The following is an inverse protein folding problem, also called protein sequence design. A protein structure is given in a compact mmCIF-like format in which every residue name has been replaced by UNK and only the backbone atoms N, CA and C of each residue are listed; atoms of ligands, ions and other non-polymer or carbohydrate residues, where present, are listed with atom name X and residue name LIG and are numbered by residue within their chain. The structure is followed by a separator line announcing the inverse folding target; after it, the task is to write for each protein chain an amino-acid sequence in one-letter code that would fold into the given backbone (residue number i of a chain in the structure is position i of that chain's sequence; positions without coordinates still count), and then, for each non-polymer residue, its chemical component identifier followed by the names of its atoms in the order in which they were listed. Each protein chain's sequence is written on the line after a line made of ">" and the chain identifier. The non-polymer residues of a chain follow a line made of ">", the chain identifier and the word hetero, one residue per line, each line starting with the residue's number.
data_IF_117137250240
#
_entry.id   IF_117137250240
#
_cell.length_a   1.000
_cell.length_b   1.000
_cell.length_c   1.000
_cell.angle_alpha   90.00
_cell.angle_beta   90.00
_cell.angle_gamma   90.00
#
_symmetry.space_group_name_H-M   'P 1'
#
loop_
_entity.id
_entity.type
_entity.pdbx_description
1 polymer ?
#
# COMPACT_ATOMS: atom_id res chain seq x y z
N UNK A 1 42.05 10.88 22.56
CA UNK A 1 40.28 11.52 22.80
C UNK A 1 39.36 11.11 23.93
N UNK A 2 39.21 11.62 24.74
CA UNK A 2 38.44 11.46 25.52
C UNK A 2 36.99 11.14 25.51
N UNK A 3 36.33 10.15 26.16
CA UNK A 3 35.04 10.15 26.02
C UNK A 3 33.96 11.33 26.34
N UNK A 4 32.97 11.54 25.60
CA UNK A 4 32.25 12.63 25.67
C UNK A 4 31.57 12.36 27.58
N UNK A 5 30.18 13.37 28.12
CA UNK A 5 29.93 12.61 29.51
C UNK A 5 28.74 11.95 29.21
N UNK A 6 28.53 10.79 30.09
CA UNK A 6 27.24 10.14 29.20
C UNK A 6 26.94 8.55 30.35
N UNK A 7 26.41 7.97 29.88
CA UNK A 7 25.59 6.36 30.54
C UNK A 7 26.94 5.13 29.57
N UNK A 8 27.63 4.40 29.87
CA UNK A 8 28.44 3.68 30.01
C UNK A 8 27.96 2.40 30.56
N UNK A 9 28.81 1.17 29.33
CA UNK A 9 28.35 -0.03 29.54
C UNK A 9 29.40 -0.07 31.21
N UNK A 10 28.87 -0.85 32.58
CA UNK A 10 29.19 -0.89 33.63
C UNK A 10 30.37 -2.27 33.65
N UNK A 11 30.45 -3.22 32.81
CA UNK A 11 30.96 -4.14 32.89
C UNK A 11 30.34 -5.38 34.01
N UNK A 12 28.96 -4.91 33.85
CA UNK A 12 28.33 -6.24 34.53
C UNK A 12 27.08 -5.76 33.42
N UNK A 13 26.36 -7.22 32.80
CA UNK A 13 25.47 -7.03 31.92
C UNK A 13 23.94 -6.49 32.59
N UNK A 14 23.39 -5.42 31.91
CA UNK A 14 22.36 -5.04 31.63
C UNK A 14 22.78 -3.57 32.95
N UNK A 15 23.70 -3.17 33.13
CA UNK A 15 23.83 -2.27 33.98
C UNK A 15 24.97 -0.84 33.42
N UNK A 16 24.56 0.46 33.49
CA UNK A 16 25.05 1.39 32.99
C UNK A 16 25.76 2.06 34.35
N UNK A 17 27.25 2.88 33.93
CA UNK A 17 27.37 3.47 34.92
C UNK A 17 27.54 5.24 34.10
N UNK A 18 27.48 5.99 35.09
CA UNK A 18 27.47 7.67 33.99
C UNK A 18 29.37 7.98 34.26
N UNK A 19 29.43 8.43 33.19
CA UNK A 19 30.86 9.37 33.01
C UNK A 19 30.42 10.67 32.82
N UNK A 20 31.27 11.11 33.80
CA UNK A 20 30.84 13.06 33.85
C UNK A 20 32.31 13.73 32.59
N UNK A 21 33.11 13.25 31.73
CA UNK A 21 33.75 13.21 30.74
C UNK A 21 34.84 13.47 31.34
N UNK A 22 35.97 13.07 32.91
CA UNK A 22 36.73 13.31 33.98
C UNK A 22 36.60 12.06 34.43
N UNK A 23 35.67 11.54 34.98
CA UNK A 23 35.92 10.12 35.97
C UNK A 23 34.42 9.63 35.52
N UNK A 24 34.37 8.13 36.46
CA UNK A 24 33.21 7.25 36.43
C UNK A 24 32.48 7.62 37.83
N UNK A 25 31.48 8.54 37.62
CA UNK A 25 30.42 8.35 38.93
C UNK A 25 30.21 7.54 39.36
N UNK A 26 29.40 7.40 40.88
CA UNK A 26 28.99 6.21 41.66
C UNK A 26 27.56 5.83 40.80
N UNK A 27 27.07 6.79 40.29
CA UNK A 27 25.80 6.82 39.85
C UNK A 27 25.68 5.44 38.69
N UNK A 28 25.25 4.26 39.18
CA UNK A 28 24.75 3.36 38.41
C UNK A 28 22.84 3.24 37.43
N UNK A 29 22.73 2.98 36.68
CA UNK A 29 21.04 2.96 35.98
C UNK A 29 21.13 1.06 35.45
N UNK A 30 20.16 0.67 36.09
CA UNK A 30 19.82 -0.48 35.13
C UNK A 30 19.67 0.05 33.72
N UNK A 31 20.59 -0.32 32.86
CA UNK A 31 20.34 0.29 31.36
C UNK A 31 18.30 -0.36 31.22
N UNK A 32 17.83 -0.12 31.33
CA UNK A 32 16.64 -0.23 30.67
C UNK A 32 16.61 -0.59 29.87
N UNK A 33 16.26 -2.26 29.78
CA UNK A 33 15.75 -3.34 29.07
C UNK A 33 14.35 -2.95 29.53
N UNK A 34 13.44 -2.04 29.21
CA UNK A 34 12.01 -1.38 28.99
C UNK A 34 12.40 -2.11 27.53
N UNK A 35 11.48 -2.49 27.04
CA UNK A 35 11.04 -3.32 25.76
C UNK A 35 11.46 -2.07 24.49
N UNK A 36 12.66 -2.37 23.81
CA UNK A 36 13.03 -1.43 22.96
C UNK A 36 11.78 -1.19 22.20
N UNK A 37 11.72 -0.07 21.79
CA UNK A 37 10.36 0.55 20.81
C UNK A 37 10.62 -0.54 19.39
N UNK A 38 9.89 -1.36 19.35
CA UNK A 38 9.98 -2.43 18.35
C UNK A 38 10.39 -1.94 16.48
N UNK A 39 11.36 -1.42 16.20
CA UNK A 39 11.79 -0.93 15.33
C UNK A 39 11.19 -1.56 13.86
N UNK A 40 10.88 -0.76 12.58
CA UNK A 40 10.39 -1.23 11.79
C UNK A 40 11.26 -2.54 11.29
N UNK A 41 10.40 -3.75 11.16
CA UNK A 41 10.98 -4.72 11.16
C UNK A 41 9.91 -6.43 10.73
N UNK A 42 9.97 -7.33 10.50
CA UNK A 42 9.50 -8.03 10.18
C UNK A 42 9.45 -9.30 11.30
N UNK A 43 8.28 -9.36 12.04
CA UNK A 43 8.59 -10.23 13.36
C UNK A 43 7.28 -11.03 13.12
N UNK A 44 7.97 -12.50 14.47
CA UNK A 44 6.67 -13.02 14.41
C UNK A 44 5.54 -13.05 15.41
N UNK A 45 3.94 -12.95 14.73
CA UNK A 45 2.79 -12.30 15.34
C UNK A 45 2.52 -13.97 16.25
N UNK A 46 1.78 -13.66 17.44
CA UNK A 46 1.26 -14.78 18.32
C UNK A 46 0.62 -15.79 17.63
N UNK A 47 0.44 -15.86 16.41
CA UNK A 47 -0.24 -16.87 15.93
C UNK A 47 0.91 -17.26 14.75
N UNK A 48 1.79 -17.64 15.02
CA UNK A 48 3.17 -17.83 14.35
C UNK A 48 3.45 -17.28 12.63
N UNK A 49 2.60 -16.38 12.51
CA UNK A 49 2.47 -15.69 11.00
C UNK A 49 3.72 -14.68 11.51
N UNK A 50 4.67 -14.31 10.35
CA UNK A 50 6.04 -13.52 10.25
C UNK A 50 5.01 -12.25 9.62
N UNK A 51 4.72 -11.09 10.26
CA UNK A 51 4.35 -9.96 9.54
C UNK A 51 5.26 -9.04 9.33
N UNK A 52 5.06 -7.88 8.82
CA UNK A 52 5.80 -6.26 8.40
C UNK A 52 5.05 -5.81 9.78
N UNK A 53 5.70 -5.03 10.85
CA UNK A 53 5.20 -3.84 11.51
C UNK A 53 6.31 -2.79 11.08
N UNK A 54 5.45 -2.00 11.11
CA UNK A 54 6.01 -0.65 10.22
C UNK A 54 6.52 0.51 11.52
N UNK A 55 6.73 0.43 12.93
CA UNK A 55 6.66 1.26 13.64
C UNK A 55 6.04 1.57 14.70
N UNK A 56 4.79 1.91 13.97
CA UNK A 56 3.63 2.17 14.67
C UNK A 56 2.25 0.85 15.07
N UNK A 57 2.26 0.35 13.93
CA UNK A 57 1.42 -0.74 13.97
C UNK A 57 2.06 -2.10 12.54
N UNK A 58 1.06 -3.67 12.88
CA UNK A 58 0.85 -4.44 11.94
C UNK A 58 0.52 -3.86 10.66
N UNK A 59 1.36 -4.01 9.44
CA UNK A 59 0.84 -3.69 7.76
C UNK A 59 -0.19 -4.92 7.76
N UNK A 60 -0.64 -4.66 6.41
CA UNK A 60 -0.71 -6.11 5.32
C UNK A 60 0.24 -7.27 4.96
N UNK A 61 1.37 -6.20 5.17
CA UNK A 61 2.71 -7.44 4.71
C UNK A 61 3.03 -8.88 5.27
N UNK A 62 2.44 -9.77 5.05
CA UNK A 62 3.00 -11.05 5.52
C UNK A 62 3.59 -12.36 4.69
N UNK A 63 4.70 -13.24 5.61
CA UNK A 63 4.94 -14.55 5.08
C UNK A 63 3.84 -15.46 4.80
N UNK A 64 2.90 -16.15 3.57
CA UNK A 64 2.20 -16.99 3.20
C UNK A 64 3.21 -18.44 2.85
N UNK A 65 3.37 -19.17 3.39
CA UNK A 65 3.86 -20.59 3.01
C UNK A 65 5.69 -20.22 2.30
N UNK A 66 6.32 -19.00 3.04
CA UNK A 66 7.72 -19.11 3.19
C UNK A 66 7.58 -17.66 2.49
N UNK A 67 6.81 -17.02 1.24
CA UNK A 67 7.03 -15.90 0.66
C UNK A 67 6.28 -14.69 1.20
N UNK A 68 7.08 -13.85 0.86
CA UNK A 68 5.90 -12.33 1.79
C UNK A 68 5.13 -12.32 0.59
N UNK A 69 4.17 -11.29 0.52
CA UNK A 69 3.39 -11.31 0.23
C UNK A 69 2.72 -10.66 0.66
N UNK A 70 1.27 -9.76 0.66
CA UNK A 70 0.43 -9.13 0.70
C UNK A 70 -1.35 -9.93 1.05
N UNK A 71 -1.58 -9.20 2.59
CA UNK A 71 -2.93 -9.57 2.46
C UNK A 71 -3.95 -9.32 1.44
N UNK A 72 -4.49 -10.25 0.94
CA UNK A 72 -5.98 -9.51 0.02
C UNK A 72 -6.75 -8.30 -0.31
N UNK A 73 -6.81 -7.69 1.24
CA UNK A 73 -7.57 -7.00 1.49
C UNK A 73 -6.76 -6.10 2.30
N UNK A 74 -5.45 -5.63 2.22
CA UNK A 74 -5.13 -4.91 3.12
C UNK A 74 -5.32 -3.37 2.37
N UNK A 75 -5.41 -2.20 3.44
CA UNK A 75 -5.50 -0.93 2.96
C UNK A 75 -4.67 -0.26 3.90
N UNK A 76 -4.49 1.36 3.34
CA UNK A 76 -3.84 1.83 4.49
C UNK A 76 -4.01 2.73 5.23
N UNK A 77 -5.50 2.80 4.77
CA UNK A 77 -6.99 3.67 5.67
C UNK A 77 -7.43 3.13 6.17
N UNK A 78 -7.72 2.50 6.91
CA UNK A 78 -9.20 1.45 8.00
C UNK A 78 -10.91 2.78 7.78
N UNK A 79 -9.79 3.58 8.29
CA UNK A 79 -11.11 5.27 8.86
C UNK A 79 -12.05 5.22 7.31
N UNK A 80 -10.73 5.48 6.34
CA UNK A 80 -11.34 5.80 4.95
C UNK A 80 -12.58 4.25 4.30
N UNK A 81 -11.95 3.45 4.56
CA UNK A 81 -12.79 1.94 4.42
C UNK A 81 -13.87 1.44 4.75
N UNK A 82 -13.70 2.21 6.26
CA UNK A 82 -15.26 2.37 6.66
C UNK A 82 -16.02 3.63 6.23
N UNK A 83 -15.75 4.54 5.99
CA UNK A 83 -16.45 5.41 5.32
C UNK A 83 -16.95 5.16 4.47
N UNK A 84 -16.08 4.69 3.44
CA UNK A 84 -16.84 4.57 2.16
C UNK A 84 -17.50 3.26 1.83
N UNK A 85 -17.40 2.46 2.95
CA UNK A 85 -18.33 0.99 3.25
C UNK A 85 -19.61 1.05 3.59
N UNK A 86 -20.04 2.22 4.68
CA UNK A 86 -20.72 2.79 4.98
C UNK A 86 -21.87 3.63 3.89
N UNK A 87 -20.71 4.59 3.33
CA UNK A 87 -21.67 5.19 2.31
C UNK A 87 -22.40 4.61 1.46
N UNK A 88 -21.11 3.54 0.79
CA UNK A 88 -22.29 2.33 -0.23
C UNK A 88 -23.18 1.56 0.10
N UNK A 89 -22.91 1.78 1.91
CA UNK A 89 -24.66 0.44 1.84
C UNK A 89 -25.72 1.71 2.28
N UNK A 90 -25.30 3.00 2.49
CA UNK A 90 -26.16 3.77 2.26
C UNK A 90 -27.08 3.99 1.04
N UNK A 91 -26.06 4.21 0.13
CA UNK A 91 -26.36 4.20 -1.33
C UNK A 91 -27.33 3.32 -1.75
N UNK A 92 -26.98 2.04 -1.67
CA UNK A 92 -27.12 0.88 -1.81
C UNK A 92 -28.61 0.67 -1.55
N UNK A 93 -29.13 0.95 0.19
CA UNK A 93 -30.07 0.95 0.56
C UNK A 93 -31.34 1.86 -0.04
N UNK A 94 -30.81 3.06 -0.48
CA UNK A 94 -31.64 4.12 -0.93
C UNK A 94 -31.90 3.45 -2.63
N UNK A 95 -30.90 3.21 -3.40
CA UNK A 95 -31.25 2.31 -4.53
C UNK A 95 -32.42 1.22 -4.37
N UNK A 96 -32.42 0.56 -3.17
CA UNK A 96 -33.24 -0.81 -3.29
C UNK A 96 -34.62 -0.30 -2.97
N UNK A 97 -34.12 0.88 -1.80
CA UNK A 97 -36.23 1.70 -1.83
C UNK A 97 -36.58 1.90 -2.84
N UNK A 98 -35.39 2.75 -4.26
CA UNK A 98 -36.31 3.42 -5.23
C UNK A 98 -36.88 2.37 -6.25
N UNK A 99 -35.88 1.36 -5.91
CA UNK A 99 -36.81 -0.11 -6.58
C UNK A 99 -37.65 -0.74 -6.30
N UNK A 100 -38.01 -0.68 -4.83
CA UNK A 100 -39.11 -1.38 -4.04
C UNK A 100 -40.52 -0.61 -4.44
N UNK A 101 -40.39 1.30 -4.34
CA UNK A 101 -41.17 1.96 -4.77
C UNK A 101 -41.83 2.09 -6.26
N UNK A 102 -41.04 1.48 -7.41
CA UNK A 102 -40.91 1.62 -8.72
C UNK A 102 -41.71 0.31 -9.21
N UNK A 103 -41.36 -0.92 -8.19
CA UNK A 103 -41.51 -2.34 -8.43
C UNK A 103 -40.69 -3.08 -9.32
N UNK A 104 -39.93 -2.48 -9.27
CA UNK A 104 -38.31 -3.10 -9.90
C UNK A 104 -37.31 -3.75 -9.09
N UNK A 105 -36.81 -4.40 -9.87
CA UNK A 105 -35.61 -5.33 -9.19
C UNK A 105 -33.94 -4.36 -9.29
N UNK A 106 -33.27 -3.47 -8.44
CA UNK A 106 -32.57 -2.30 -9.06
C UNK A 106 -30.86 -3.20 -8.52
N UNK A 107 -30.59 -3.90 -10.00
CA UNK A 107 -29.39 -4.58 -10.61
C UNK A 107 -28.37 -3.93 -9.45
N UNK A 108 -28.62 -2.51 -9.56
CA UNK A 108 -27.21 -1.34 -9.14
C UNK A 108 -27.42 -1.10 -8.05
N UNK A 109 -28.62 -1.48 -7.02
CA UNK A 109 -28.54 -1.72 -5.88
C UNK A 109 -27.74 -2.87 -4.99
N UNK A 110 -27.96 -3.94 -5.58
CA UNK A 110 -27.18 -5.07 -5.77
C UNK A 110 -25.71 -5.07 -5.89
N UNK A 111 -25.30 -4.22 -6.90
CA UNK A 111 -23.54 -4.15 -7.49
C UNK A 111 -23.24 -3.13 -6.02
N UNK A 112 -23.85 -1.96 -5.91
CA UNK A 112 -23.63 -0.90 -4.82
C UNK A 112 -23.35 -1.56 -3.54
N UNK A 113 -24.71 -2.87 -3.31
CA UNK A 113 -24.54 -3.40 -2.08
C UNK A 113 -23.47 -4.65 -1.61
N UNK A 114 -23.00 -5.13 -2.87
CA UNK A 114 -21.74 -6.36 -3.04
C UNK A 114 -20.23 -5.19 -2.49
N UNK A 115 -20.13 -4.23 -3.10
CA UNK A 115 -19.10 -3.40 -2.87
C UNK A 115 -18.92 -2.37 -1.73
N UNK A 116 -19.93 -1.92 -0.78
CA UNK A 116 -20.38 -1.84 0.68
C UNK A 116 -20.04 -2.56 1.40
N UNK A 117 -20.17 -4.14 1.24
CA UNK A 117 -19.60 -5.25 1.88
C UNK A 117 -18.18 -5.44 2.02
N UNK A 118 -17.55 -5.35 0.41
CA UNK A 118 -16.12 -5.80 0.17
C UNK A 118 -15.43 -4.49 0.88
N UNK A 119 -15.90 -3.20 1.11
CA UNK A 119 -15.53 -1.89 1.56
C UNK A 119 -15.27 -2.12 3.26
N UNK A 120 -16.04 -2.59 3.79
CA UNK A 120 -16.39 -3.15 5.58
C UNK A 120 -15.92 -4.32 5.47
N UNK A 121 -15.44 -5.64 5.18
CA UNK A 121 -15.10 -6.61 4.79
C UNK A 121 -13.12 -6.25 5.39
N UNK A 122 -12.47 -5.18 4.13
CA UNK A 122 -11.37 -5.01 4.12
C UNK A 122 -10.99 -4.04 5.74
N UNK A 123 -12.12 -2.86 5.40
CA UNK A 123 -11.93 -2.51 6.73
C UNK A 123 -11.62 -3.25 8.07
N UNK A 124 -12.51 -4.37 8.38
CA UNK A 124 -12.48 -4.75 9.45
C UNK A 124 -11.89 -5.69 9.44
N UNK A 125 -11.42 -6.09 8.39
CA UNK A 125 -9.53 -6.95 8.34
C UNK A 125 -8.63 -6.44 8.51
N UNK A 126 -8.24 -5.01 8.52
CA UNK A 126 -7.39 -4.30 8.28
C UNK A 126 -7.27 -3.85 9.61
N UNK A 127 -8.45 -3.29 10.20
CA UNK A 127 -8.53 -2.91 11.87
C UNK A 127 -8.26 -3.96 12.65
N UNK A 128 -8.28 -5.18 11.99
CA UNK A 128 -8.28 -6.48 13.46
C UNK A 128 -6.53 -6.75 13.02
N UNK A 129 -5.90 -6.49 11.85
CA UNK A 129 -4.41 -6.77 12.32
C UNK A 129 -3.52 -5.43 12.90
N UNK A 130 -4.56 -4.43 12.73
CA UNK A 130 -3.93 -3.51 13.63
C UNK A 130 -3.78 -3.31 15.32
N UNK A 131 -4.90 -3.77 15.28
CA UNK A 131 -5.13 -4.42 16.88
C UNK A 131 -4.59 -5.46 17.62
N UNK A 132 -3.94 -6.14 16.69
CA UNK A 132 -2.57 -7.00 16.90
C UNK A 132 -1.78 -6.39 18.00
N UNK A 133 -1.54 -6.97 19.33
CA UNK A 133 -0.25 -6.31 19.97
C UNK A 133 1.38 -5.99 19.64
N UNK A 134 1.68 -5.07 19.59
CA UNK A 134 3.04 -4.62 18.97
C UNK A 134 3.96 -6.02 19.36
N UNK A 135 4.89 -6.14 18.91
CA UNK A 135 5.95 -7.16 18.69
C UNK A 135 6.64 -6.62 19.99
N UNK A 136 7.29 -7.76 20.49
CA UNK A 136 7.99 -8.43 21.59
C UNK A 136 9.45 -9.04 21.11
N UNK A 137 10.89 -8.13 20.90
CA UNK A 137 12.04 -9.20 20.67
C UNK A 137 12.29 -8.02 19.74
N UNK A 138 13.41 -9.12 18.97
CA UNK A 138 14.24 -8.53 18.05
C UNK A 138 13.23 -9.30 16.57
N UNK A 139 13.52 -8.26 15.49
CA UNK A 139 13.32 -8.70 14.08
C UNK A 139 13.83 -10.26 13.83
N UNK A 140 12.66 -10.69 12.95
CA UNK A 140 13.27 -11.87 11.99
C UNK A 140 14.03 -11.62 11.17
N UNK A 141 15.37 -11.81 10.92
CA UNK A 141 16.18 -11.31 9.58
C UNK A 141 16.71 -12.77 8.94
N UNK A 142 15.30 -12.80 7.88
CA UNK A 142 15.41 -14.15 6.93
C UNK A 142 15.95 -13.70 5.44
N UNK A 143 16.71 -14.66 5.18
CA UNK A 143 17.61 -13.75 3.98
C UNK A 143 16.61 -13.58 2.62
N UNK A 144 15.41 -14.70 2.73
CA UNK A 144 14.65 -14.04 1.88
C UNK A 144 14.03 -12.69 1.67
N UNK A 145 14.31 -12.00 2.93
CA UNK A 145 13.88 -10.30 2.91
C UNK A 145 14.76 -9.64 2.71
N UNK A 146 16.55 -9.77 3.10
CA UNK A 146 17.30 -9.55 2.60
C UNK A 146 17.42 -8.90 1.16
N UNK A 147 18.25 -7.47 1.02
CA UNK A 147 18.95 -6.88 2.45
C UNK A 147 18.29 -5.95 3.01
N UNK A 148 17.87 -5.75 4.25
CA UNK A 148 16.80 -5.30 5.29
C UNK A 148 17.82 -3.69 5.18
N UNK A 149 16.50 -2.70 5.42
CA UNK A 149 16.73 -1.15 6.03
C UNK A 149 18.16 -1.10 6.61
N UNK A 150 18.91 -0.35 6.17
CA UNK A 150 19.87 -0.29 7.27
C UNK A 150 21.17 -1.17 7.03
N UNK A 151 21.07 -1.85 6.15
CA UNK A 151 22.20 -2.98 5.85
C UNK A 151 23.24 -2.25 4.69
N UNK A 152 24.77 -2.55 4.87
CA UNK A 152 25.33 -1.83 4.06
C UNK A 152 26.28 -2.86 3.63
N UNK A 153 26.94 -3.02 2.31
CA UNK A 153 27.77 -4.17 1.52
C UNK A 153 28.79 -3.54 1.01
N UNK A 154 28.41 -1.76 1.13
CA UNK A 154 29.55 -1.02 0.32
C UNK A 154 29.20 0.17 0.78
N UNK A 155 30.24 0.96 0.78
CA UNK A 155 30.28 2.55 0.38
C UNK A 155 28.91 2.76 -0.42
N UNK A 156 28.41 4.29 0.17
CA UNK A 156 27.27 5.02 -0.47
C UNK A 156 26.10 4.17 -0.51
N UNK A 157 26.05 3.26 0.81
CA UNK A 157 24.83 3.09 1.21
C UNK A 157 23.79 3.95 1.45
N UNK A 158 22.56 4.16 0.95
CA UNK A 158 21.27 5.07 1.97
C UNK A 158 19.89 4.88 0.73
N UNK A 159 19.17 6.08 1.63
CA UNK A 159 17.75 6.13 0.59
C UNK A 159 17.92 6.89 0.07
N UNK A 160 17.73 6.12 -1.66
CA UNK A 160 17.93 6.69 -2.94
C UNK A 160 16.15 7.52 -3.78
N UNK A 161 16.03 8.48 -4.22
CA UNK A 161 14.80 8.87 -4.51
C UNK A 161 14.35 8.02 -5.82
N UNK A 162 13.55 7.08 -6.11
CA UNK A 162 13.19 6.77 -7.08
C UNK A 162 11.74 7.36 -7.84
N UNK A 163 11.05 7.71 -6.98
CA UNK A 163 9.57 8.49 -7.45
C UNK A 163 9.75 10.19 -6.98
N UNK A 164 8.90 11.02 -7.96
CA UNK A 164 8.67 12.17 -7.86
C UNK A 164 8.34 13.03 -6.74
N UNK A 165 7.41 11.46 -5.73
CA UNK A 165 6.56 11.46 -4.72
C UNK A 165 7.64 11.78 -3.01
N UNK A 166 8.19 11.59 -2.83
CA UNK A 166 9.34 11.40 -1.69
C UNK A 166 9.25 10.09 -1.76
N UNK A 167 8.97 9.22 -2.66
CA UNK A 167 9.36 7.63 -2.11
C UNK A 167 10.95 7.46 -2.69
N UNK A 168 11.31 6.62 -1.83
CA UNK A 168 13.16 6.51 -1.79
C UNK A 168 13.04 4.92 -1.34
N UNK A 169 14.30 4.42 -1.64
CA UNK A 169 14.15 2.83 -1.87
C UNK A 169 15.94 2.61 -1.29
N UNK A 170 15.99 1.91 -0.80
CA UNK A 170 17.19 1.30 -0.21
C UNK A 170 18.33 1.09 -0.95
N UNK A 171 19.25 2.05 -0.61
CA UNK A 171 20.45 1.02 -1.81
C UNK A 171 21.85 0.39 -0.21
N UNK A 172 22.44 -0.87 -1.04
CA UNK A 172 23.64 -1.70 -0.01
C UNK A 172 25.14 -0.89 0.17
N UNK A 173 24.77 0.04 -1.23
CA UNK A 173 26.40 -0.02 -2.45
C UNK A 173 26.14 -0.49 -3.06
N UNK A 174 25.98 -2.23 -3.06
CA UNK A 174 26.04 -3.00 -4.16
C UNK A 174 24.79 -3.75 -4.84
N UNK A 175 23.55 -3.21 -4.31
CA UNK A 175 22.04 -3.66 -4.47
C UNK A 175 21.13 -2.66 -3.92
N UNK A 176 20.29 -3.12 -4.69
CA UNK A 176 18.44 -2.63 -4.23
C UNK A 176 18.00 -3.35 -3.57
N UNK A 177 17.49 -3.00 -2.51
CA UNK A 177 16.48 -3.13 -1.52
C UNK A 177 14.95 -3.57 -2.17
N UNK A 178 14.68 -4.51 -1.17
CA UNK A 178 12.89 -4.72 -1.58
C UNK A 178 12.15 -3.70 -0.49
N UNK A 179 12.41 -2.83 -0.30
CA UNK A 179 11.69 -1.70 0.82
C UNK A 179 11.90 -0.06 -0.08
N UNK A 180 11.13 0.15 0.60
CA UNK A 180 10.48 2.03 -0.01
C UNK A 180 10.17 2.89 1.27
N UNK A 181 10.68 3.84 1.22
CA UNK A 181 10.57 5.17 2.24
C UNK A 181 9.67 5.91 1.92
N UNK A 182 8.57 6.51 2.60
CA UNK A 182 8.34 7.45 2.27
C UNK A 182 7.26 8.77 3.42
N UNK A 183 6.56 9.46 3.56
CA UNK A 183 6.31 10.33 4.64
C UNK A 183 5.53 8.99 5.43
N UNK A 184 5.08 7.93 4.86
CA UNK A 184 4.14 7.19 5.94
C UNK A 184 5.15 5.85 6.60
N UNK A 185 6.77 6.23 6.57
CA UNK A 185 7.19 4.83 7.16
C UNK A 185 8.23 4.07 5.68
N UNK A 186 8.66 3.41 6.20
CA UNK A 186 9.78 1.91 6.02
C UNK A 186 8.45 0.72 5.42
N UNK A 187 8.88 0.55 4.10
CA UNK A 187 7.65 -0.51 3.71
C UNK A 187 7.95 -1.44 2.24
N UNK A 188 7.89 -2.86 2.93
CA UNK A 188 8.63 -4.08 1.83
C UNK A 188 7.86 -3.96 0.58
N UNK A 189 8.27 -3.78 -1.08
CA UNK A 189 7.62 -3.97 -2.05
C UNK A 189 7.57 -5.23 -2.87
N UNK A 190 7.26 -6.49 -2.18
CA UNK A 190 8.27 -7.94 -2.36
C UNK A 190 7.01 -8.14 -3.66
N UNK A 191 5.44 -7.56 -3.15
CA UNK A 191 5.17 -7.95 -4.25
C UNK A 191 4.32 -6.98 -5.77
N UNK A 192 5.37 -6.61 -5.66
CA UNK A 192 5.94 -5.18 -6.77
C UNK A 192 5.64 -5.38 -8.14
N UNK A 193 6.22 -6.79 -8.38
CA UNK A 193 6.21 -6.91 -9.61
C UNK A 193 5.06 -7.55 -10.09
N UNK A 194 4.01 -8.56 -9.32
CA UNK A 194 2.66 -9.14 -9.48
C UNK A 194 1.54 -7.88 -9.54
N UNK A 195 1.91 -6.97 -8.69
CA UNK A 195 0.92 -5.32 -8.45
C UNK A 195 1.42 -4.45 -9.69
N UNK A 196 2.21 -4.69 -10.16
CA UNK A 196 2.83 -4.06 -11.59
C UNK A 196 2.04 -4.94 -12.60
N UNK A 197 2.24 -5.97 -12.54
CA UNK A 197 1.43 -6.71 -13.69
C UNK A 197 -0.31 -7.02 -13.96
N UNK A 198 -0.50 -6.73 -12.66
CA UNK A 198 -1.98 -6.71 -12.17
C UNK A 198 -2.27 -4.77 -12.99
N UNK A 199 -1.82 -4.34 -12.46
CA UNK A 199 -1.64 -2.45 -12.68
C UNK A 199 -2.24 -2.58 -14.52
N UNK A 200 -1.10 -3.47 -15.18
CA UNK A 200 -0.53 -2.88 -16.73
C UNK A 200 -2.24 -3.57 -17.00
N UNK A 201 -2.70 -4.84 -16.33
CA UNK A 201 -3.75 -5.96 -16.89
C UNK A 201 -5.16 -4.97 -17.00
N UNK A 202 -5.43 -4.26 -15.72
CA UNK A 202 -6.35 -3.29 -15.16
C UNK A 202 -6.47 -2.07 -16.22
N UNK A 203 -5.23 -1.55 -16.58
CA UNK A 203 -5.26 -0.27 -17.63
C UNK A 203 -6.00 -0.92 -19.14
N UNK A 204 -5.43 -2.09 -19.24
CA UNK A 204 -5.81 -2.67 -20.68
C UNK A 204 -7.20 -2.91 -20.98
N UNK A 205 -7.59 -3.83 -19.92
CA UNK A 205 -9.33 -3.73 -19.54
C UNK A 205 -10.24 -2.96 -19.55
N UNK A 206 -9.52 -2.02 -18.80
CA UNK A 206 -10.57 -0.55 -18.65
C UNK A 206 -10.29 0.06 -19.97
N UNK A 207 -9.12 0.16 -21.00
CA UNK A 207 -9.03 0.70 -22.23
C UNK A 207 -9.86 0.30 -23.12
N UNK A 208 -9.91 -1.30 -22.91
CA UNK A 208 -10.90 -2.16 -24.07
C UNK A 208 -12.37 -2.18 -23.77
N UNK A 209 -12.56 -1.65 -22.49
CA UNK A 209 -14.05 -1.62 -22.42
C UNK A 209 -14.46 -0.01 -22.76
N UNK A 210 -13.67 0.98 -22.37
CA UNK A 210 -13.78 2.20 -22.97
C UNK A 210 -13.71 2.26 -24.39
N UNK A 211 -13.16 1.89 -25.62
CA UNK A 211 -13.18 1.88 -26.34
C UNK A 211 -14.21 0.79 -27.24
N UNK A 212 -14.77 -0.10 -27.01
CA UNK A 212 -15.84 -1.32 -27.03
C UNK A 212 -17.00 0.16 -26.93
N UNK A 213 -17.25 0.52 -25.33
CA UNK A 213 -18.68 1.39 -24.90
C UNK A 213 -18.31 2.49 -26.42
N UNK A 214 -17.26 3.62 -26.59
CA UNK A 214 -17.22 4.67 -27.14
C UNK A 214 -17.67 4.09 -29.51
N UNK A 215 -17.24 2.86 -29.10
CA UNK A 215 -17.95 2.13 -30.34
C UNK A 215 -19.14 2.02 -30.43
N UNK A 216 -19.80 1.46 -29.51
CA UNK A 216 -21.51 0.92 -29.46
C UNK A 216 -21.91 2.23 -29.29
N UNK A 217 -21.50 3.42 -28.68
CA UNK A 217 -22.36 4.63 -29.05
C UNK A 217 -22.51 5.29 -29.63
N UNK A 218 -21.01 5.42 -31.00
CA UNK A 218 -21.33 5.91 -32.34
C UNK A 218 -22.35 4.72 -32.94
N UNK A 219 -22.33 3.91 -32.75
CA UNK A 219 -23.53 2.70 -33.83
C UNK A 219 -24.43 2.96 -33.29
N UNK A 220 -25.05 2.85 -31.72
CA UNK A 220 -26.92 3.28 -31.86
C UNK A 220 -26.43 5.40 -32.18
N UNK A 221 -25.67 5.86 -32.04
CA UNK A 221 -25.94 7.27 -32.48
C UNK A 221 -26.36 7.09 -34.01
N UNK A 222 -25.56 6.64 -34.91
CA UNK A 222 -26.06 6.37 -36.01
C UNK A 222 -27.51 5.45 -36.55
N UNK A 223 -27.94 4.78 -35.85
CA UNK A 223 -28.78 3.99 -35.68
C UNK A 223 -30.14 4.82 -35.36
N UNK A 224 -30.05 5.16 -33.98
CA UNK A 224 -30.90 6.53 -33.90
C UNK A 224 -31.57 7.43 -35.20
N UNK A 225 -30.29 8.28 -35.99
CA UNK A 225 -30.37 8.98 -36.89
C UNK A 225 -31.36 8.68 -38.00
N UNK A 226 -31.52 7.64 -37.87
CA UNK A 226 -32.67 7.04 -39.13
C UNK A 226 -34.05 6.42 -38.71
N UNK A 227 -33.93 6.77 -37.50
CA UNK A 227 -35.67 6.24 -36.95
C UNK A 227 -36.50 7.14 -36.29
N UNK A 228 -37.44 7.47 -36.53
CA UNK A 228 -38.45 8.02 -35.58
C UNK A 228 -39.21 6.95 -34.86
N UNK A 229 -39.91 7.25 -33.94
CA UNK A 229 -39.38 8.37 -32.77
C UNK A 229 -37.59 8.31 -31.97
N UNK A 230 -36.63 9.09 -32.28
CA UNK A 230 -35.26 9.07 -32.17
C UNK A 230 -35.03 9.39 -30.43
N UNK A 231 -35.65 9.09 -30.09
CA UNK A 231 -35.83 8.63 -28.57
C UNK A 231 -34.62 8.34 -27.14
N UNK A 232 -34.51 6.64 -27.63
CA UNK A 232 -34.14 5.90 -26.70
C UNK A 232 -33.06 5.52 -27.10
N UNK A 233 -32.73 5.12 -28.39
CA UNK A 233 -31.17 4.70 -28.87
C UNK A 233 -30.28 5.85 -29.31
N UNK A 234 -30.47 7.04 -29.59
CA UNK A 234 -30.06 8.53 -29.54
C UNK A 234 -29.60 8.54 -27.74
N UNK A 235 -30.20 8.70 -26.83
CA UNK A 235 -29.74 8.78 -25.68
C UNK A 235 -28.52 7.70 -24.97
N UNK A 236 -29.06 6.32 -25.39
CA UNK A 236 -28.52 5.30 -24.87
C UNK A 236 -26.80 5.44 -25.75
N UNK A 237 -27.20 5.88 -27.20
CA UNK A 237 -25.76 6.44 -27.50
C UNK A 237 -24.68 7.34 -27.56
N UNK A 238 -25.69 8.24 -27.00
CA UNK A 238 -24.72 9.68 -25.89
C UNK A 238 -23.67 9.11 -24.67
N UNK A 239 -24.81 8.52 -23.83
CA UNK A 239 -24.58 8.02 -22.90
C UNK A 239 -23.48 6.64 -22.64
N UNK A 240 -23.39 6.19 -23.55
CA UNK A 240 -22.42 5.34 -24.23
C UNK A 240 -20.97 5.81 -24.30
N UNK A 241 -21.19 6.38 -25.58
CA UNK A 241 -20.07 7.07 -25.83
C UNK A 241 -19.47 8.79 -24.80
N UNK A 242 -19.78 9.13 -24.02
CA UNK A 242 -19.65 9.77 -23.07
C UNK A 242 -18.99 9.22 -22.10
N UNK A 243 -19.40 7.67 -21.26
CA UNK A 243 -19.17 6.86 -20.54
C UNK A 243 -17.83 6.77 -21.23
N UNK A 244 -17.46 5.85 -22.18
CA UNK A 244 -16.48 5.79 -23.51
C UNK A 244 -15.35 6.16 -23.46
N UNK A 245 -15.70 7.44 -23.41
CA UNK A 245 -14.63 9.35 -23.95
C UNK A 245 -13.74 9.10 -22.37
N UNK A 246 -14.77 9.58 -21.66
CA UNK A 246 -14.68 9.51 -19.85
C UNK A 246 -13.52 8.12 -19.27
N UNK A 247 -13.54 7.27 -19.58
CA UNK A 247 -12.56 5.71 -19.40
C UNK A 247 -11.82 5.74 -20.20
N UNK A 248 -11.53 6.22 -21.66
CA UNK A 248 -10.32 6.34 -22.42
C UNK A 248 -9.50 7.40 -21.34
N UNK A 249 -9.92 8.70 -21.06
CA UNK A 249 -9.25 9.64 -20.71
C UNK A 249 -8.70 9.35 -19.43
N UNK A 250 -9.79 8.47 -18.69
CA UNK A 250 -9.04 7.55 -17.17
C UNK A 250 -7.84 6.44 -17.60
N UNK A 251 -8.14 5.76 -18.67
CA UNK A 251 -7.10 4.73 -18.99
C UNK A 251 -6.14 5.32 -19.70
N UNK A 252 -5.91 6.83 -20.21
CA UNK A 252 -4.79 7.05 -20.63
C UNK A 252 -3.76 8.03 -19.72
N UNK A 253 -4.74 8.62 -18.22
CA UNK A 253 -3.89 9.22 -17.70
C UNK A 253 -3.08 7.90 -16.75
N UNK A 254 -4.25 6.94 -16.32
CA UNK A 254 -3.10 5.52 -15.76
C UNK A 254 -2.00 5.26 -16.63
N UNK A 255 -1.86 5.26 -18.33
CA UNK A 255 -0.65 4.91 -18.84
C UNK A 255 0.35 5.57 -18.86
N UNK A 256 -0.19 7.26 -18.88
CA UNK A 256 1.19 8.20 -18.14
C UNK A 256 1.97 8.04 -17.12
N UNK A 257 0.70 7.30 -15.57
CA UNK A 257 1.39 7.40 -14.60
C UNK A 257 2.31 6.00 -14.34
N UNK A 258 2.38 5.41 -15.39
CA UNK A 258 2.97 4.15 -15.50
C UNK A 258 4.09 4.13 -15.18
N UNK A 259 5.11 4.92 -15.80
CA UNK A 259 6.78 4.93 -15.48
C UNK A 259 7.10 5.56 -13.93
N UNK A 260 5.83 6.01 -13.07
CA UNK A 260 5.72 6.70 -11.88
C UNK A 260 5.68 5.09 -11.17
N UNK A 261 5.06 4.58 -11.36
CA UNK A 261 4.14 3.31 -11.06
C UNK A 261 5.42 1.81 -10.80
N UNK A 262 6.08 1.82 -12.13
CA UNK A 262 7.07 1.39 -12.32
C UNK A 262 8.31 1.70 -11.28
N UNK A 263 8.89 2.24 -10.80
CA UNK A 263 9.52 3.07 -10.56
C UNK A 263 9.85 2.47 -8.79
N UNK A 264 8.49 3.08 -8.51
CA UNK A 264 7.64 2.73 -7.13
C UNK A 264 7.68 1.32 -6.77
N UNK A 265 7.13 0.46 -7.86
CA UNK A 265 6.98 -1.02 -7.57
C UNK A 265 8.23 -2.02 -7.49
N UNK A 266 8.85 -1.84 -8.49
CA UNK A 266 10.18 -2.39 -9.24
C UNK A 266 11.31 -1.89 -8.63
N UNK A 267 12.64 -2.80 -8.72
CA UNK A 267 13.50 -2.55 -8.44
C UNK A 267 14.45 -1.51 -9.95
N UNK A 268 14.62 -0.91 -9.55
CA UNK A 268 15.35 0.33 -10.45
C UNK A 268 16.47 -0.92 -11.26
N UNK A 269 16.82 -0.78 -12.20
CA UNK A 269 17.47 -1.98 -13.23
C UNK A 269 19.36 -1.32 -13.02
N UNK A 270 19.44 -0.26 -12.50
CA UNK A 270 20.90 0.43 -12.60
C UNK A 270 21.45 1.08 -10.94
N UNK A 271 22.43 1.08 -10.99
CA UNK A 271 22.90 1.79 -9.54
C UNK A 271 22.21 3.06 -9.31
N UNK A 272 22.05 3.72 -7.98
CA UNK A 272 21.60 4.95 -8.04
C UNK A 272 22.51 6.07 -8.59
N UNK A 273 22.60 7.16 -9.05
CA UNK A 273 23.63 7.85 -9.76
C UNK A 273 23.83 9.24 -8.45
N UNK A 274 24.87 9.35 -8.10
CA UNK A 274 25.40 10.11 -7.14
C UNK A 274 24.95 11.62 -7.53
N UNK A 275 23.91 11.89 -6.84
CA UNK A 275 23.29 13.64 -6.56
C UNK A 275 24.48 14.63 -6.37
N UNK A 276 25.36 14.80 -7.60
CA UNK A 276 26.50 15.99 -7.58
C UNK A 276 25.64 17.32 -6.78
#
# INVERSE_FOLDING_TARGET
>A
MSAAPGWYDAGTPGRLRWWDGTQWTEHESVAQSGPATPVPGWYQTRNGSVRWWDGHFWTGMRFRKGVPGTDWAAIEQPSLAWGLGVFFLFLAAAQFGLGALTRSFSINGLTTFLLAVLWLAMAAQTTAVRRTPSPTGEPLVADLVRPLPGEQEAPGSGWYPVARNDTHRWWTGQRWAQYTSNRFGIRPSFHGRQAYRRYLVVIAVIGAIALISAILGLVFLSLGSSAEPRGLSTVLGISLLAGGVLFLILSSVLLAMRKNQRNVLLLPPAPPQPTY
#
